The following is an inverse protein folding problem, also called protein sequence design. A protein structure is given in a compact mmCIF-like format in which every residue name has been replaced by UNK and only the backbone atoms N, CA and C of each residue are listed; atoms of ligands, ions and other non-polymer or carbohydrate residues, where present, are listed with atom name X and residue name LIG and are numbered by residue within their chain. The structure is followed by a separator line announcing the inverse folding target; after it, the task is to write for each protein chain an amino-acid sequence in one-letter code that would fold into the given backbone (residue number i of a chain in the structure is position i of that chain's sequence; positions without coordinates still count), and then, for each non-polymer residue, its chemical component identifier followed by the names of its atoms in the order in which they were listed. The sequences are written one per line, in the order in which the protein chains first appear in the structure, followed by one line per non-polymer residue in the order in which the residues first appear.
data_IF_846266130021
#
_entry.id   IF_846266130021
#
_cell.length_a   1.000
_cell.length_b   1.000
_cell.length_c   1.000
_cell.angle_alpha   90.00
_cell.angle_beta   90.00
_cell.angle_gamma   90.00
#
_symmetry.space_group_name_H-M   'P 1'
#
loop_
_entity.id
_entity.type
_entity.pdbx_description
1 polymer ?
#
# COMPACT_ATOMS: atom_id res chain seq x y z
N UNK A 1 19.43 48.41 16.54
CA UNK A 1 19.25 47.30 15.68
C UNK A 1 18.83 46.08 16.02
N UNK A 2 17.58 45.76 15.66
CA UNK A 2 16.84 44.52 16.07
C UNK A 2 17.47 43.48 14.86
N UNK A 3 18.12 42.24 15.09
CA UNK A 3 18.45 41.34 14.12
C UNK A 3 17.33 40.68 13.72
N UNK A 4 16.95 40.57 12.43
CA UNK A 4 15.96 39.94 11.65
C UNK A 4 16.04 38.74 11.72
N UNK A 5 15.36 38.02 12.66
CA UNK A 5 15.60 36.66 12.60
C UNK A 5 15.48 35.71 11.01
N UNK A 6 17.02 35.47 10.65
CA UNK A 6 16.86 34.36 9.52
C UNK A 6 15.28 33.38 9.34
N UNK A 7 14.62 33.82 8.72
CA UNK A 7 13.38 32.76 8.32
C UNK A 7 13.23 31.96 7.10
N UNK A 8 14.58 31.04 7.25
CA UNK A 8 15.20 30.24 6.69
C UNK A 8 14.25 29.72 6.03
N UNK A 9 13.37 28.82 5.18
CA UNK A 9 12.26 28.59 4.08
C UNK A 9 12.70 26.33 4.38
N UNK A 10 13.62 26.49 5.38
CA UNK A 10 14.08 25.06 5.26
C UNK A 10 12.82 23.78 5.25
N UNK A 11 11.75 24.49 5.82
CA UNK A 11 10.63 23.84 6.20
C UNK A 11 10.07 23.50 4.64
N UNK A 12 9.68 24.20 3.74
CA UNK A 12 9.34 24.36 2.47
C UNK A 12 9.85 23.29 1.39
N UNK A 13 11.13 22.93 1.42
CA UNK A 13 11.66 22.26 0.72
C UNK A 13 12.07 21.08 1.01
N UNK A 14 11.90 20.59 2.13
CA UNK A 14 12.11 19.40 2.84
C UNK A 14 10.50 18.86 2.36
N UNK A 15 9.37 20.07 2.31
CA UNK A 15 8.00 19.45 1.79
C UNK A 15 8.01 18.96 0.57
N UNK A 16 8.36 19.66 -0.03
CA UNK A 16 8.49 19.50 -1.63
C UNK A 16 9.55 18.38 -2.33
N UNK A 17 10.17 18.26 -1.54
CA UNK A 17 10.98 16.91 -1.80
C UNK A 17 10.51 15.64 -1.11
N UNK A 18 9.72 15.24 -0.24
CA UNK A 18 9.06 14.66 0.78
C UNK A 18 7.53 14.04 0.05
N UNK A 19 6.76 15.24 -1.70
CA UNK A 19 5.80 15.11 -2.15
C UNK A 19 6.06 14.26 -3.74
N UNK A 20 7.31 14.50 -4.05
CA UNK A 20 7.89 14.27 -5.28
C UNK A 20 8.51 12.35 -4.58
N UNK A 21 8.92 12.23 -3.41
CA UNK A 21 8.65 11.08 -3.06
C UNK A 21 7.45 10.18 -2.58
N UNK A 22 6.49 10.48 -2.15
CA UNK A 22 5.09 10.29 -1.98
C UNK A 22 4.73 10.45 -3.34
N UNK A 23 4.49 11.01 -4.42
CA UNK A 23 4.12 10.57 -5.81
C UNK A 23 4.93 9.61 -6.88
N UNK A 24 6.21 9.49 -6.32
CA UNK A 24 7.00 8.48 -6.95
C UNK A 24 6.47 6.90 -6.31
N UNK A 25 6.20 6.98 -5.09
CA UNK A 25 6.03 5.95 -4.18
C UNK A 25 4.86 5.49 -4.67
N UNK A 26 3.80 6.30 -5.06
CA UNK A 26 2.31 6.04 -5.33
C UNK A 26 2.34 5.12 -6.79
N UNK A 27 3.21 5.92 -7.85
CA UNK A 27 3.33 5.16 -9.47
C UNK A 27 4.06 3.93 -9.40
N UNK A 28 5.17 3.49 -8.17
CA UNK A 28 5.45 2.71 -7.91
C UNK A 28 4.40 1.45 -7.37
N UNK A 29 4.22 1.99 -6.18
CA UNK A 29 3.12 1.13 -5.51
C UNK A 29 2.44 0.45 -6.30
N UNK A 30 1.97 1.37 -7.35
CA UNK A 30 0.41 1.19 -8.12
C UNK A 30 1.23 -0.30 -9.27
N UNK A 31 2.31 0.24 -9.89
CA UNK A 31 2.64 -0.69 -10.69
C UNK A 31 3.09 -2.31 -10.47
N UNK A 32 3.35 -2.27 -8.61
CA UNK A 32 3.72 -3.35 -8.44
C UNK A 32 2.97 -3.97 -7.65
N UNK A 33 1.72 -3.47 -7.76
CA UNK A 33 0.24 -4.02 -7.34
C UNK A 33 -0.26 -4.71 -8.66
N UNK A 34 0.24 -4.19 -9.97
CA UNK A 34 -0.65 -4.53 -10.88
C UNK A 34 0.16 -5.51 -11.63
N UNK A 35 1.72 -6.07 -10.87
CA UNK A 35 2.40 -6.75 -11.99
C UNK A 35 1.59 -8.52 -11.91
N UNK A 36 1.55 -8.70 -13.05
CA UNK A 36 0.55 -9.82 -13.61
C UNK A 36 1.47 -11.16 -13.44
N UNK A 37 2.76 -10.80 -13.85
CA UNK A 37 3.90 -11.69 -13.54
C UNK A 37 4.23 -12.25 -12.80
N UNK A 38 3.10 -13.17 -11.84
CA UNK A 38 3.27 -14.19 -10.63
C UNK A 38 3.14 -13.44 -9.32
N UNK A 39 2.59 -12.40 -9.44
CA UNK A 39 2.32 -11.92 -7.44
C UNK A 39 3.21 -10.15 -7.80
N UNK A 40 2.54 -10.20 -6.26
CA UNK A 40 3.37 -8.11 -6.30
C UNK A 40 4.79 -8.71 -6.07
N UNK A 41 5.42 -7.89 -6.59
CA UNK A 41 7.40 -7.72 -7.16
C UNK A 41 7.58 -7.92 -5.55
N UNK A 42 7.02 -7.15 -4.18
CA UNK A 42 7.54 -6.67 -3.53
C UNK A 42 5.74 -6.87 -2.34
N UNK A 43 6.02 -7.54 -1.23
CA UNK A 43 5.20 -7.58 -0.50
C UNK A 43 4.22 -6.48 0.13
N UNK A 44 2.73 -6.52 0.79
CA UNK A 44 2.41 -5.14 1.00
C UNK A 44 2.96 -5.11 2.29
N UNK A 45 3.57 -6.04 3.48
CA UNK A 45 4.59 -5.36 4.47
C UNK A 45 5.34 -4.38 3.99
N UNK A 46 6.35 -4.64 3.25
CA UNK A 46 7.22 -3.84 2.56
C UNK A 46 7.22 -2.78 2.51
N UNK A 47 6.10 -2.23 2.37
CA UNK A 47 5.23 -1.14 1.38
C UNK A 47 4.69 -0.27 2.70
N UNK A 48 4.43 -0.65 3.39
CA UNK A 48 3.90 -0.41 4.84
C UNK A 48 4.96 0.04 5.33
N UNK A 49 6.20 -0.65 6.06
CA UNK A 49 7.68 -0.47 6.36
C UNK A 49 8.13 0.85 5.96
N UNK A 50 8.43 0.96 4.54
CA UNK A 50 8.99 2.29 4.02
C UNK A 50 7.88 3.39 3.95
N UNK A 51 6.71 3.36 3.68
CA UNK A 51 5.72 4.81 4.10
C UNK A 51 5.85 4.85 5.42
N UNK A 52 6.01 4.44 6.62
CA UNK A 52 6.50 4.50 7.93
C UNK A 52 7.38 4.66 8.00
N UNK A 53 8.64 4.87 7.57
CA UNK A 53 9.98 5.20 7.29
C UNK A 53 10.33 6.61 6.74
N UNK A 54 9.19 6.99 5.57
CA UNK A 54 8.74 8.54 5.22
C UNK A 54 8.03 9.35 6.21
N UNK A 55 6.94 9.13 6.75
CA UNK A 55 6.14 9.61 7.97
C UNK A 55 7.19 9.83 9.09
N UNK A 56 7.76 9.12 9.39
CA UNK A 56 9.21 9.40 10.66
C UNK A 56 10.04 10.40 10.19
N UNK A 57 10.36 10.04 8.81
CA UNK A 57 11.94 11.10 8.46
C UNK A 57 11.51 12.70 8.20
N UNK A 58 10.56 13.25 8.04
CA UNK A 58 9.38 14.35 7.52
C UNK A 58 8.72 14.80 8.28
N UNK A 59 9.22 16.12 8.57
CA UNK A 59 7.45 16.56 8.79
C UNK A 59 6.41 17.43 7.31
N UNK A 60 5.48 16.16 7.21
CA UNK A 60 4.62 16.01 6.71
C UNK A 60 3.80 17.42 6.45
N UNK A 61 3.19 17.61 4.96
CA UNK A 61 2.27 18.89 5.14
C UNK A 61 0.77 17.94 5.08
N UNK A 62 -0.34 19.06 4.98
CA UNK A 62 -1.63 18.11 5.62
C UNK A 62 -1.98 17.25 3.88
N UNK A 63 -1.34 17.56 2.73
CA UNK A 63 -1.68 16.97 1.58
C UNK A 63 -1.08 15.41 1.79
N UNK A 64 0.38 15.54 2.28
CA UNK A 64 1.27 14.38 2.10
C UNK A 64 0.86 13.50 2.89
N UNK A 65 -0.16 13.76 4.26
CA UNK A 65 -0.63 13.01 5.41
C UNK A 65 -1.93 12.33 4.44
N UNK A 66 -2.39 13.00 3.18
CA UNK A 66 -3.43 12.28 2.59
C UNK A 66 -3.17 11.46 1.65
N UNK A 67 -2.23 11.93 1.31
CA UNK A 67 -1.16 11.00 0.19
C UNK A 67 -1.22 9.88 0.86
N UNK A 68 -0.16 9.75 1.88
CA UNK A 68 -0.01 8.48 2.83
C UNK A 68 -1.34 7.82 3.17
N UNK A 69 -2.32 8.45 3.43
CA UNK A 69 -3.19 7.24 3.72
C UNK A 69 -3.88 6.94 2.61
N UNK A 70 -4.10 7.74 1.33
CA UNK A 70 -4.27 7.17 0.38
C UNK A 70 -3.58 5.21 -0.18
N UNK A 71 -2.24 5.91 0.19
CA UNK A 71 -1.47 4.78 -0.17
C UNK A 71 -1.43 3.34 0.84
N UNK A 72 -1.65 3.53 1.67
CA UNK A 72 -2.48 2.65 2.83
C UNK A 72 -3.57 1.84 2.59
N UNK A 73 -4.30 2.59 2.03
CA UNK A 73 -5.88 2.48 1.71
C UNK A 73 -6.04 1.47 0.40
N UNK A 74 -5.03 1.56 -0.37
CA UNK A 74 -4.29 0.85 -2.04
C UNK A 74 -3.83 -0.49 -1.39
N UNK A 75 -3.09 -0.23 -0.67
CA UNK A 75 -1.75 -1.35 0.25
C UNK A 75 -3.12 -2.73 0.53
N UNK A 76 -3.82 -1.94 1.49
CA UNK A 76 -5.16 -2.73 2.32
C UNK A 76 -6.04 -3.12 0.99
N UNK A 77 -6.34 -2.10 0.55
CA UNK A 77 -7.49 -2.89 -0.95
C UNK A 77 -7.53 -4.42 -1.63
N UNK A 78 -6.07 -4.02 -1.71
CA UNK A 78 -5.16 -5.26 -2.59
C UNK A 78 -4.93 -6.40 -2.23
N UNK A 79 -4.88 -6.25 -0.35
CA UNK A 79 -4.68 -7.70 0.37
C UNK A 79 -5.89 -7.93 0.63
N UNK A 80 -7.29 -7.49 0.47
CA UNK A 80 -8.06 -7.46 0.58
C UNK A 80 -8.74 -8.75 -0.45
N UNK A 81 -8.34 -7.89 -1.80
CA UNK A 81 -8.54 -8.90 -3.31
C UNK A 81 -7.47 -9.90 -3.81
N UNK A 82 -6.74 -9.72 -3.16
CA UNK A 82 -6.16 -10.93 -2.84
C UNK A 82 -6.35 -12.43 -2.20
N UNK A 83 -6.71 -11.96 -0.89
CA UNK A 83 -7.48 -12.71 0.25
C UNK A 83 -8.49 -13.39 -0.48
N UNK A 84 -9.54 -12.56 -0.72
CA UNK A 84 -10.65 -13.11 -1.12
C UNK A 84 -10.57 -13.99 -3.27
N UNK A 85 -9.36 -13.50 -3.62
CA UNK A 85 -8.89 -14.44 -5.05
C UNK A 85 -8.82 -16.05 -4.45
N UNK A 86 -8.05 -16.50 -3.42
CA UNK A 86 -7.28 -17.46 -2.44
C UNK A 86 -8.58 -17.95 -2.50
N UNK A 87 -9.64 -17.26 -1.32
CA UNK A 87 -10.74 -17.67 -0.85
C UNK A 87 -11.24 -18.65 -1.89
N UNK A 88 -11.57 -17.74 -3.18
CA UNK A 88 -12.33 -18.56 -4.38
C UNK A 88 -11.76 -19.66 -4.72
N UNK A 89 -10.57 -19.38 -4.84
CA UNK A 89 -9.82 -20.94 -5.42
C UNK A 89 -9.75 -21.74 -4.27
N UNK A 90 -10.17 -21.44 -2.94
CA UNK A 90 -10.06 -23.03 -2.30
C UNK A 90 -10.97 -23.38 -2.11
N UNK A 91 -12.41 -22.68 -2.14
CA UNK A 91 -13.34 -23.06 -2.70
C UNK A 91 -13.80 -24.08 -3.70
N UNK A 92 -13.67 -23.68 -4.81
CA UNK A 92 -13.27 -24.13 -5.81
C UNK A 92 -12.34 -25.29 -5.70
N UNK A 93 -11.21 -25.96 -5.17
CA UNK A 93 -10.73 -26.63 -4.98
C UNK A 93 -11.25 -27.98 -3.89
N UNK A 94 -12.23 -27.54 -2.70
CA UNK A 94 -12.91 -28.52 -2.47
C UNK A 94 -13.73 -29.23 -3.14
N UNK A 95 -13.52 -30.27 -3.17
CA UNK A 95 -14.58 -31.54 -4.27
C UNK A 95 -15.73 -31.65 -3.33
N UNK A 96 -16.68 -31.66 -4.21
CA UNK A 96 -18.12 -32.23 -3.73
C UNK A 96 -17.96 -33.47 -3.04
N UNK A 97 -17.35 -33.37 -1.53
CA UNK A 97 -17.38 -34.62 -1.18
C UNK A 97 -18.80 -34.91 -0.03
N UNK A 98 -19.84 -35.34 -1.07
CA UNK A 98 -20.93 -35.13 -0.75
C UNK A 98 -22.16 -35.45 -1.41
N UNK A 99 -22.23 -36.68 -1.83
CA UNK A 99 -23.25 -37.44 -2.81
C UNK A 99 -22.77 -38.81 -3.52
N UNK A 100 -22.48 -39.80 -2.58
CA UNK A 100 -22.58 -41.08 -2.32
C UNK A 100 -23.37 -41.26 -1.60
N UNK A 101 -24.95 -41.34 -1.30
CA UNK A 101 -25.75 -42.29 -0.92
C UNK A 101 -25.88 -42.96 -2.24
N UNK A 102 -24.95 -44.20 -2.09
CA UNK A 102 -25.21 -45.88 -2.97
C UNK A 102 -26.11 -46.18 -1.91
N UNK A 103 -27.32 -46.27 -2.14
CA UNK A 103 -28.07 -47.50 -0.90
C UNK A 103 -28.73 -48.31 -2.07
N UNK A 104 -28.07 -49.66 -2.06
CA UNK A 104 -28.98 -50.70 -2.79
C UNK A 104 -29.64 -50.91 -1.88
N UNK A 105 -30.39 -52.12 -2.13
CA UNK A 105 -30.95 -53.45 -1.94
C UNK A 105 -32.60 -53.15 -1.62
#
# INVERSE_FOLDING_TARGET
MDPFPDTKPQGAFSALLADQDLTHLELVLRRSLSCDLGGPLLPPSYWRERLASITRRSHLSHTQIQTVHRLYLQIDAFEAATRSQEDERRREREPAAGSGKAESA
#
